data_IF_695839942982
#
_entry.id   IF_695839942982
#
_cell.length_a   1.000
_cell.length_b   1.000
_cell.length_c   1.000
_cell.angle_alpha   90.00
_cell.angle_beta   90.00
_cell.angle_gamma   90.00
#
_symmetry.space_group_name_H-M   'P 1'
#
loop_
_entity.id
_entity.type
_entity.pdbx_description
1 polymer ?
#
# COMPACT_ATOMS: atom_id res chain seq x y z
N UNK A 1 16.53 -55.66 26.18
CA UNK A 1 14.89 -55.14 25.91
C UNK A 1 15.28 -53.41 26.62
N UNK A 2 16.33 -52.95 26.44
CA UNK A 2 16.72 -51.58 27.32
C UNK A 2 17.61 -50.97 25.64
N UNK A 3 17.99 -51.65 25.20
CA UNK A 3 18.90 -51.33 23.69
C UNK A 3 18.00 -50.89 22.37
N UNK A 4 16.69 -51.27 22.64
CA UNK A 4 15.76 -51.26 21.23
C UNK A 4 14.79 -49.52 21.77
N UNK A 5 14.92 -49.03 23.04
CA UNK A 5 14.23 -47.77 23.03
C UNK A 5 14.82 -46.18 22.76
N UNK A 6 16.14 -46.66 22.80
CA UNK A 6 16.93 -45.54 22.62
C UNK A 6 17.23 -44.99 21.08
N UNK A 7 16.74 -45.91 20.04
CA UNK A 7 16.77 -45.74 18.54
C UNK A 7 15.38 -44.92 18.29
N UNK A 8 14.68 -45.22 18.83
CA UNK A 8 13.19 -44.25 18.44
C UNK A 8 12.95 -43.11 18.71
N UNK A 9 14.17 -42.21 19.23
CA UNK A 9 13.88 -40.97 19.79
C UNK A 9 14.91 -40.00 18.76
N UNK A 10 15.67 -40.33 18.24
CA UNK A 10 16.77 -39.29 17.16
C UNK A 10 16.05 -39.26 15.99
N UNK A 11 14.67 -39.49 15.46
CA UNK A 11 14.22 -39.33 14.05
C UNK A 11 13.09 -38.22 14.02
N UNK A 12 13.10 -37.13 15.21
CA UNK A 12 12.08 -36.23 15.23
C UNK A 12 12.89 -34.81 14.84
N UNK A 13 13.64 -34.91 14.67
CA UNK A 13 15.02 -33.52 14.33
C UNK A 13 15.39 -33.48 13.06
N UNK A 14 13.79 -33.44 12.37
CA UNK A 14 13.94 -33.36 10.68
C UNK A 14 14.13 -32.09 10.68
N UNK A 15 15.36 -31.03 10.34
CA UNK A 15 14.86 -29.43 10.66
C UNK A 15 14.10 -28.99 9.08
N UNK A 16 12.69 -28.28 9.61
CA UNK A 16 11.56 -27.27 8.56
C UNK A 16 12.38 -27.24 7.93
N UNK A 17 12.92 -27.91 6.33
CA UNK A 17 13.37 -26.94 5.21
C UNK A 17 12.17 -25.90 4.98
N UNK A 18 12.24 -24.92 5.51
CA UNK A 18 11.79 -23.57 5.09
C UNK A 18 11.96 -23.35 3.64
N UNK A 19 11.20 -23.83 2.35
CA UNK A 19 11.50 -23.46 1.27
C UNK A 19 11.47 -22.26 1.09
N UNK A 20 12.42 -21.17 0.87
CA UNK A 20 12.86 -20.38 1.03
C UNK A 20 12.41 -19.78 -0.53
N UNK A 21 11.53 -19.30 -0.69
CA UNK A 21 10.69 -19.15 -1.77
C UNK A 21 11.70 -18.53 -2.93
N UNK A 22 11.97 -19.09 -3.72
CA UNK A 22 12.75 -18.12 -5.09
C UNK A 22 12.16 -17.24 -6.19
N UNK A 23 11.46 -15.94 -5.70
CA UNK A 23 11.36 -15.11 -6.60
C UNK A 23 11.98 -14.29 -7.06
N UNK A 24 11.74 -14.69 -8.39
CA UNK A 24 12.70 -14.56 -9.45
C UNK A 24 11.78 -13.43 -10.12
N UNK A 25 12.59 -12.00 -10.72
CA UNK A 25 12.19 -10.63 -11.75
C UNK A 25 11.76 -11.59 -12.70
N UNK A 26 10.82 -10.75 -13.51
CA UNK A 26 10.40 -10.85 -14.48
C UNK A 26 9.02 -11.97 -14.36
N UNK A 27 8.87 -12.56 -13.30
CA UNK A 27 7.85 -13.55 -12.94
C UNK A 27 6.96 -12.90 -11.91
N UNK A 28 8.26 -12.77 -10.42
CA UNK A 28 7.06 -11.86 -9.43
C UNK A 28 7.42 -11.23 -9.22
N UNK A 29 8.10 -10.31 -9.54
CA UNK A 29 8.32 -8.62 -9.58
C UNK A 29 9.52 -8.53 -10.81
N UNK A 30 9.23 -6.33 -10.97
CA UNK A 30 10.01 -5.84 -12.16
C UNK A 30 10.93 -4.96 -11.40
N UNK A 31 12.11 -5.15 -11.79
CA UNK A 31 13.22 -3.71 -11.30
C UNK A 31 12.69 -2.56 -12.14
N UNK A 32 11.90 -1.84 -11.42
CA UNK A 32 11.73 -0.40 -12.33
C UNK A 32 12.86 0.91 -11.96
N UNK A 33 14.00 0.42 -11.14
CA UNK A 33 15.37 1.75 -11.01
C UNK A 33 16.32 0.74 -10.59
N UNK A 34 16.93 1.25 -12.07
CA UNK A 34 18.63 0.71 -11.97
C UNK A 34 19.43 1.37 -10.94
N UNK A 35 18.92 2.43 -10.18
CA UNK A 35 20.32 2.96 -9.22
C UNK A 35 19.86 2.37 -7.96
N UNK A 36 20.28 2.84 -6.74
CA UNK A 36 20.21 2.04 -5.56
C UNK A 36 18.94 2.04 -4.95
N UNK A 37 18.37 1.15 -3.92
CA UNK A 37 17.18 1.01 -3.32
C UNK A 37 17.51 2.45 -1.96
N UNK A 38 16.32 2.64 -1.68
CA UNK A 38 15.47 3.88 -0.87
C UNK A 38 16.55 3.18 0.83
N UNK A 39 17.51 4.37 1.06
CA UNK A 39 18.05 4.04 2.06
C UNK A 39 17.58 3.64 3.15
N UNK A 40 16.43 3.43 3.48
CA UNK A 40 15.40 2.90 4.52
C UNK A 40 14.47 1.67 3.89
N UNK A 41 14.61 0.47 4.58
CA UNK A 41 13.90 -0.13 3.55
C UNK A 41 12.06 0.21 3.65
N UNK A 42 11.66 0.12 2.50
CA UNK A 42 10.35 0.51 2.77
C UNK A 42 9.13 -0.21 1.46
N UNK A 43 7.98 -0.55 2.13
CA UNK A 43 6.98 -0.89 1.01
C UNK A 43 6.37 0.23 0.82
N UNK A 44 5.81 0.77 -0.52
CA UNK A 44 4.93 1.71 -0.91
C UNK A 44 3.30 0.87 -1.35
N UNK A 45 2.13 0.67 -0.98
CA UNK A 45 1.09 0.66 -1.62
C UNK A 45 0.57 1.82 -2.54
N UNK A 46 0.22 1.22 -3.79
CA UNK A 46 -0.46 2.87 -4.60
C UNK A 46 -1.79 1.85 -4.86
N UNK A 47 -2.69 3.07 -4.37
CA UNK A 47 -4.00 2.62 -4.95
C UNK A 47 -5.04 3.86 -5.07
N UNK A 48 -5.95 3.80 -4.92
CA UNK A 48 -7.39 4.53 -5.03
C UNK A 48 -8.42 4.57 -4.65
N UNK A 49 -9.04 5.59 -4.00
CA UNK A 49 -10.22 5.40 -3.24
C UNK A 49 -11.58 4.82 -4.50
N UNK A 50 -11.26 5.07 -5.45
CA UNK A 50 -12.65 4.54 -6.49
C UNK A 50 -12.03 3.13 -6.58
N UNK A 51 -11.26 2.56 -6.10
CA UNK A 51 -10.93 0.93 -6.84
C UNK A 51 -11.41 0.03 -5.73
N UNK A 52 -12.51 -1.16 -6.12
CA UNK A 52 -13.18 -1.40 -4.94
C UNK A 52 -12.16 -2.47 -4.55
N UNK A 53 -11.01 -3.03 -5.46
CA UNK A 53 -9.97 -4.23 -5.21
C UNK A 53 -8.69 -3.35 -4.07
N UNK A 54 -8.90 -2.11 -3.79
CA UNK A 54 -7.95 -1.30 -3.07
C UNK A 54 -8.87 -1.20 -1.93
N UNK A 55 -10.05 -0.86 -1.93
CA UNK A 55 -11.00 -0.96 -0.78
C UNK A 55 -10.58 -2.36 0.05
N UNK A 56 -11.16 -3.16 -1.08
CA UNK A 56 -10.62 -4.58 0.02
C UNK A 56 -9.50 -4.97 0.48
N UNK A 57 -8.19 -4.49 -0.08
CA UNK A 57 -7.18 -4.65 0.32
C UNK A 57 -7.33 -3.70 1.45
N UNK A 58 -7.22 -2.11 1.54
CA UNK A 58 -7.39 -1.46 3.00
C UNK A 58 -7.83 -2.16 3.99
N UNK A 59 -8.93 -3.29 3.65
CA UNK A 59 -9.77 -3.80 4.93
C UNK A 59 -8.69 -5.26 5.44
N UNK A 60 -7.97 -5.71 4.48
CA UNK A 60 -7.64 -7.05 4.67
C UNK A 60 -6.40 -7.61 4.88
N UNK A 61 -5.63 -6.77 3.72
CA UNK A 61 -3.86 -6.33 3.71
C UNK A 61 -3.32 -5.84 3.96
N UNK A 62 -3.68 -4.49 4.56
CA UNK A 62 -2.70 -3.65 4.90
C UNK A 62 -2.69 -3.93 6.57
N UNK A 63 -3.65 -3.90 7.13
CA UNK A 63 -3.66 -4.23 8.46
C UNK A 63 -2.63 -5.42 8.76
N UNK A 64 -2.36 -6.15 7.59
CA UNK A 64 -1.47 -7.57 7.92
C UNK A 64 -0.06 -7.10 7.30
N UNK A 65 -0.14 -6.44 6.53
CA UNK A 65 0.80 -5.32 6.18
C UNK A 65 1.64 -4.55 7.57
N UNK A 66 0.87 -3.82 8.01
CA UNK A 66 1.52 -2.95 9.31
C UNK A 66 2.10 -3.84 10.42
N UNK A 67 1.26 -5.15 10.89
CA UNK A 67 1.47 -6.47 11.92
C UNK A 67 2.89 -6.88 11.42
N UNK A 68 3.33 -7.63 9.87
CA UNK A 68 3.65 -8.25 9.66
C UNK A 68 5.08 -7.87 9.16
N UNK A 69 5.11 -6.70 8.61
CA UNK A 69 6.11 -6.45 7.73
C UNK A 69 7.40 -6.48 8.55
N UNK A 70 9.05 -6.68 8.00
CA UNK A 70 9.91 -7.23 8.85
C UNK A 70 10.27 -5.75 9.42
N UNK A 71 11.12 -6.30 10.54
CA UNK A 71 11.41 -5.15 11.33
C UNK A 71 12.65 -4.21 10.57
N UNK A 72 12.52 -2.87 11.06
CA UNK A 72 13.26 -1.57 10.22
C UNK A 72 12.24 -1.11 8.87
N UNK A 73 11.37 -1.99 8.38
CA UNK A 73 10.71 -1.46 6.67
C UNK A 73 9.39 -0.66 7.62
N UNK A 74 9.39 0.40 6.69
CA UNK A 74 8.78 1.46 6.81
C UNK A 74 7.12 1.08 5.70
N UNK A 75 5.66 0.85 6.25
CA UNK A 75 4.77 1.28 5.16
C UNK A 75 3.96 2.31 4.61
N UNK A 76 4.31 2.89 3.54
CA UNK A 76 3.66 3.76 3.05
C UNK A 76 2.56 3.29 2.19
N UNK A 77 1.65 4.32 1.94
CA UNK A 77 0.53 4.53 0.71
C UNK A 77 0.92 5.93 -0.17
N UNK A 78 0.52 5.89 -1.19
CA UNK A 78 0.24 6.74 -2.28
C UNK A 78 -0.73 6.63 -2.88
N UNK A 79 -1.50 7.48 -3.11
CA UNK A 79 -2.91 7.23 -4.06
C UNK A 79 -2.68 8.14 -5.65
N UNK A 80 -3.15 6.95 -6.31
CA UNK A 80 -2.63 7.34 -8.22
C UNK A 80 -3.82 7.78 -8.48
N UNK A 81 -3.32 9.01 -9.08
CA UNK A 81 -4.72 9.82 -9.69
C UNK A 81 -5.38 9.54 -11.31
N UNK A 82 -4.92 8.03 -12.06
CA UNK A 82 -5.47 8.19 -13.26
C UNK A 82 -7.09 7.42 -13.29
N UNK A 83 -7.54 7.01 -12.01
CA UNK A 83 -8.90 6.73 -12.02
C UNK A 83 -9.41 7.30 -11.14
N UNK A 84 -10.69 7.85 -11.71
CA UNK A 84 -11.47 8.77 -11.62
C UNK A 84 -11.49 9.84 -12.37
N UNK A 85 -10.78 9.83 -13.12
CA UNK A 85 -10.59 10.98 -14.37
C UNK A 85 -10.36 12.33 -13.65
N UNK A 86 -11.07 13.78 -13.21
CA UNK A 86 -10.88 14.71 -12.82
C UNK A 86 -10.43 14.61 -11.30
N UNK A 87 -11.84 13.77 -10.71
CA UNK A 87 -12.08 13.35 -9.38
C UNK A 87 -10.68 12.69 -8.86
N UNK A 88 -9.94 11.90 -9.66
CA UNK A 88 -8.92 11.12 -9.24
C UNK A 88 -7.53 12.59 -8.99
N UNK A 89 -7.62 13.53 -9.03
CA UNK A 89 -6.55 14.30 -8.62
C UNK A 89 -7.33 14.80 -7.31
N UNK A 90 -8.85 15.22 -7.86
CA UNK A 90 -8.79 15.72 -5.94
C UNK A 90 -8.93 14.41 -5.24
N UNK A 91 -9.28 13.13 -5.17
CA UNK A 91 -8.74 12.58 -4.35
C UNK A 91 -7.26 11.85 -4.10
N UNK A 92 -6.42 12.08 -4.48
CA UNK A 92 -5.00 12.66 -4.25
C UNK A 92 -4.92 13.73 -3.43
N UNK A 93 -5.43 14.74 -3.78
CA UNK A 93 -5.56 15.89 -2.77
C UNK A 93 -5.41 15.85 -1.51
N UNK A 94 -7.25 14.84 -1.39
CA UNK A 94 -7.87 14.34 -0.07
C UNK A 94 -7.12 13.82 0.91
N UNK A 95 -6.13 12.25 0.17
CA UNK A 95 -5.40 11.56 0.91
C UNK A 95 -3.96 12.52 1.47
N UNK A 96 -3.58 13.56 0.61
CA UNK A 96 -2.45 14.47 0.86
C UNK A 96 -2.68 15.55 1.95
N UNK A 97 -4.40 15.85 2.18
CA UNK A 97 -4.79 16.77 2.85
C UNK A 97 -4.94 16.00 4.50
N UNK A 98 -5.68 14.80 3.81
CA UNK A 98 -5.79 13.83 5.45
C UNK A 98 -4.34 13.64 5.95
N UNK A 99 -3.64 13.42 5.54
CA UNK A 99 -2.01 12.55 6.39
C UNK A 99 -1.49 14.52 6.50
N UNK A 100 -1.02 15.30 5.64
CA UNK A 100 -1.02 16.51 6.42
C UNK A 100 -1.26 17.01 7.84
N UNK A 101 -2.70 16.85 8.08
CA UNK A 101 -3.48 16.86 9.07
C UNK A 101 -3.33 16.42 10.01
N UNK A 102 -3.11 14.62 9.83
CA UNK A 102 -2.86 13.50 10.67
C UNK A 102 -4.23 12.88 10.81
N UNK A 103 -5.36 13.21 10.27
CA UNK A 103 -6.50 12.11 10.53
C UNK A 103 -6.50 11.48 8.95
N UNK A 104 -5.85 10.18 8.46
CA UNK A 104 -5.35 9.55 7.73
C UNK A 104 -6.80 8.56 7.74
N UNK A 105 -6.30 7.94 9.21
CA UNK A 105 -6.83 6.94 9.65
C UNK A 105 -8.50 6.93 9.57
N UNK A 106 -8.84 8.31 9.97
CA UNK A 106 -10.62 8.43 9.92
C UNK A 106 -11.04 9.07 8.82
N UNK A 107 -10.52 9.96 7.75
CA UNK A 107 -10.83 10.35 6.63
C UNK A 107 -11.32 9.35 5.50
N UNK A 108 -9.62 8.36 5.41
CA UNK A 108 -9.21 7.70 4.22
C UNK A 108 -10.30 6.43 4.85
N UNK A 109 -10.59 6.07 5.66
CA UNK A 109 -11.71 5.00 5.82
C UNK A 109 -13.16 5.74 5.57
N UNK A 110 -13.50 6.45 5.81
CA UNK A 110 -14.60 7.51 5.84
C UNK A 110 -15.06 7.92 4.20
N UNK A 111 -13.90 8.11 3.03
CA UNK A 111 -14.02 8.10 1.67
C UNK A 111 -14.32 6.54 1.04
N UNK A 112 -13.45 5.53 2.07
CA UNK A 112 -13.87 4.28 1.05
C UNK A 112 -15.22 3.89 1.05
N UNK A 113 -15.56 4.38 2.68
CA UNK A 113 -17.01 4.13 2.87
C UNK A 113 -18.46 4.46 1.80
N UNK A 114 -18.00 6.05 1.50
CA UNK A 114 -18.41 6.77 1.38
C UNK A 114 -19.02 6.58 -0.48
N UNK A 115 -17.75 5.83 -1.02
CA UNK A 115 -17.55 5.55 -2.23
C UNK A 115 -18.59 4.33 -2.37
N UNK A 116 -17.87 3.21 -1.43
CA UNK A 116 -17.84 1.65 -1.76
C UNK A 116 -19.45 1.13 -1.07
N UNK A 117 -19.35 1.74 -0.14
CA UNK A 117 -20.61 1.27 0.69
C UNK A 117 -22.03 1.79 0.50
N UNK A 118 -21.71 3.11 0.28
CA UNK A 118 -23.00 4.18 0.48
C UNK A 118 -22.97 4.65 -1.31
N UNK A 119 -22.34 4.65 -1.82
CA UNK A 119 -22.45 4.99 -3.30
C UNK A 119 -22.23 6.30 -3.52
N UNK A 120 -21.60 7.08 -2.68
CA UNK A 120 -21.77 8.79 -3.19
C UNK A 120 -20.93 9.00 -4.25
N UNK A 121 -21.30 9.53 -5.15
CA UNK A 121 -20.73 10.03 -6.14
C UNK A 121 -19.71 11.56 -5.50
N UNK A 122 -18.64 11.64 -5.60
CA UNK A 122 -18.18 12.83 -5.40
C UNK A 122 -17.74 13.66 -6.63
N UNK A 123 -17.98 14.79 -6.83
CA UNK A 123 -18.24 15.47 -8.44
C UNK A 123 -17.69 16.93 -8.32
N UNK A 124 -17.04 17.05 -6.76
CA UNK A 124 -16.39 18.75 -6.60
C UNK A 124 -15.46 18.32 -5.47
N UNK A 125 -14.62 18.97 -5.29
CA UNK A 125 -13.74 19.24 -4.41
C UNK A 125 -14.57 20.00 -3.05
N UNK A 126 -15.38 20.86 -3.08
CA UNK A 126 -16.94 21.12 -2.27
C UNK A 126 -17.41 19.69 -1.27
N UNK A 127 -17.70 18.67 -2.08
CA UNK A 127 -18.09 17.01 -1.82
C UNK A 127 -17.27 16.75 -1.05
N UNK A 128 -15.29 16.58 -1.44
CA UNK A 128 -14.75 16.22 -0.50
C UNK A 128 -14.63 17.13 0.89
N UNK A 129 -14.42 18.32 0.43
CA UNK A 129 -14.31 19.04 1.78
C UNK A 129 -15.89 18.67 2.70
N UNK A 130 -16.93 18.94 2.31
CA UNK A 130 -17.81 18.47 2.99
C UNK A 130 -17.71 17.09 3.92
N UNK A 131 -17.36 15.86 3.22
CA UNK A 131 -17.22 14.51 3.69
C UNK A 131 -16.03 15.15 4.96
N UNK A 132 -14.59 16.15 4.97
CA UNK A 132 -13.92 16.30 5.79
C UNK A 132 -14.91 17.04 7.22
N UNK A 133 -15.45 17.82 7.12
CA UNK A 133 -16.24 18.64 7.89
C UNK A 133 -16.98 17.88 8.66
N UNK A 134 -17.41 16.83 7.77
CA UNK A 134 -18.60 15.99 8.13
C UNK A 134 -17.88 15.01 9.47
N UNK A 135 -16.53 14.73 9.21
CA UNK A 135 -15.51 13.93 9.71
C UNK A 135 -14.79 15.05 10.86
N UNK A 136 -15.53 16.21 11.37
CA UNK A 136 -14.41 17.19 11.80
C UNK A 136 -13.56 17.51 12.19
N UNK A 137 -13.13 17.74 10.92
CA UNK A 137 -12.02 18.53 10.33
C UNK A 137 -12.59 20.22 10.11
N UNK A 138 -12.27 21.31 10.51
CA UNK A 138 -12.59 22.69 10.00
C UNK A 138 -12.43 22.69 9.09
N UNK A 139 -13.56 23.41 8.28
CA UNK A 139 -13.34 23.65 6.73
C UNK A 139 -12.00 24.42 6.40
N UNK A 140 -12.21 25.67 7.17
CA UNK A 140 -10.91 26.84 6.88
C UNK A 140 -9.68 25.99 6.74
N UNK A 141 -9.83 25.26 7.69
CA UNK A 141 -8.43 24.06 8.07
C UNK A 141 -8.43 22.98 6.51
N UNK A 142 -9.12 22.67 6.14
CA UNK A 142 -9.35 21.94 4.86
C UNK A 142 -8.87 22.96 3.64
N UNK A 143 -9.54 23.75 3.80
CA UNK A 143 -8.83 25.09 2.54
C UNK A 143 -7.53 25.72 2.93
N UNK A 144 -7.10 25.67 3.70
CA UNK A 144 -5.95 26.13 4.09
C UNK A 144 -4.57 25.00 4.15
N UNK A 145 -4.98 23.74 4.22
CA UNK A 145 -4.16 21.98 3.60
C UNK A 145 -4.38 22.11 2.56
N UNK A 146 -5.34 22.03 1.32
CA UNK A 146 -5.65 21.41 0.39
C UNK A 146 -5.22 22.34 -1.22
N UNK A 147 -4.47 24.18 -0.52
CA UNK A 147 -3.39 24.83 -1.15
C UNK A 147 -2.41 24.91 -0.38
N UNK A 148 -1.92 24.12 0.30
CA UNK A 148 -0.31 23.91 1.40
C UNK A 148 0.76 23.56 -0.33
N UNK A 149 1.71 24.20 0.30
CA UNK A 149 3.05 23.59 -0.54
C UNK A 149 2.90 22.19 -0.21
N UNK A 150 3.14 21.79 1.25
CA UNK A 150 3.04 20.63 1.53
C UNK A 150 2.49 19.25 0.74
N UNK A 151 1.03 19.67 0.57
CA UNK A 151 -0.20 18.82 -0.04
C UNK A 151 0.32 18.98 -1.70
N UNK A 152 0.74 20.10 -2.30
CA UNK A 152 1.08 20.14 -3.56
C UNK A 152 2.16 19.17 -3.69
N UNK A 153 3.28 19.11 -2.87
CA UNK A 153 4.90 18.91 -3.39
C UNK A 153 4.30 17.48 -3.22
N UNK A 154 3.33 16.76 -2.38
CA UNK A 154 2.86 15.30 -1.90
C UNK A 154 2.20 14.65 -2.94
N UNK A 155 1.41 15.51 -3.43
CA UNK A 155 0.47 15.25 -4.91
C UNK A 155 1.65 14.78 -5.68
N UNK A 156 2.94 15.77 -6.56
CA UNK A 156 3.37 15.70 -6.90
C UNK A 156 4.17 14.54 -7.17
N UNK A 157 4.77 14.27 -5.87
CA UNK A 157 5.66 13.11 -5.59
C UNK A 157 5.00 11.69 -6.01
N UNK A 158 3.50 11.50 -5.37
CA UNK A 158 2.79 10.58 -5.45
C UNK A 158 2.31 10.28 -7.20
N UNK A 159 2.70 11.33 -8.07
CA UNK A 159 2.17 11.49 -9.30
C UNK A 159 3.49 10.80 -10.08
N UNK A 160 4.35 11.32 -9.61
CA UNK A 160 5.88 11.09 -9.88
C UNK A 160 6.06 9.86 -9.88
N UNK A 161 6.12 9.33 -8.53
CA UNK A 161 5.96 7.78 -8.20
C UNK A 161 5.28 6.45 -8.71
N UNK A 162 4.12 7.38 -9.30
CA UNK A 162 3.50 6.24 -10.05
C UNK A 162 3.65 5.96 -11.19
N UNK A 163 4.37 6.74 -11.91
CA UNK A 163 4.85 7.11 -13.27
C UNK A 163 6.06 6.37 -13.38
N UNK A 164 7.49 7.07 -12.61
CA UNK A 164 8.50 5.63 -12.35
C UNK A 164 8.13 4.26 -12.20
N UNK A 165 7.31 3.89 -11.14
CA UNK A 165 6.52 2.53 -11.27
C UNK A 165 5.91 1.87 -12.39
N UNK A 166 5.74 2.64 -13.56
CA UNK A 166 5.03 2.27 -14.75
C UNK A 166 3.74 1.84 -14.26
N UNK A 167 3.37 2.23 -13.38
CA UNK A 167 1.99 1.54 -12.55
C UNK A 167 0.62 1.52 -13.87
N UNK A 168 -0.32 0.03 -14.24
CA UNK A 168 -1.11 0.31 -15.13
C UNK A 168 -2.27 0.30 -14.23
N UNK A 169 -2.09 0.42 -12.90
CA UNK A 169 -3.44 -0.70 -12.18
C UNK A 169 -2.93 -0.60 -10.88
N UNK A 170 -3.76 -0.57 -9.69
CA UNK A 170 -3.66 -0.93 -8.76
C UNK A 170 -4.86 -1.82 -7.72
N UNK A 171 -4.87 -2.66 -6.82
CA UNK A 171 -3.44 -1.86 -5.47
C UNK A 171 -2.23 -2.47 -5.93
N UNK A 172 -1.24 -2.01 -6.06
CA UNK A 172 -0.20 -2.45 -6.68
C UNK A 172 1.07 -1.57 -5.42
N UNK A 173 1.98 -3.03 -5.11
CA UNK A 173 3.43 -2.62 -4.02
C UNK A 173 4.31 -2.27 -5.52
N UNK A 174 5.08 -1.28 -4.38
CA UNK A 174 6.79 -0.97 -4.57
C UNK A 174 7.72 -0.47 -3.72
N UNK A 175 8.57 -1.65 -3.66
CA UNK A 175 9.39 -2.07 -2.78
C UNK A 175 10.72 -1.77 -2.84
N UNK A 176 11.31 -0.98 -1.84
CA UNK A 176 12.32 0.35 -1.82
C UNK A 176 13.00 0.82 -2.65
N UNK A 177 11.65 1.55 -3.28
CA UNK A 177 11.85 2.32 -4.72
C UNK A 177 12.14 2.18 -6.13
N UNK A 178 12.20 0.58 -6.32
CA UNK A 178 12.88 -0.15 -6.99
C UNK A 178 12.35 -1.37 -7.76
N UNK A 179 11.56 -1.82 -6.59
CA UNK A 179 10.90 -3.57 -7.42
C UNK A 179 9.49 -3.23 -6.95
N UNK A 180 8.97 -3.50 -8.35
CA UNK A 180 7.45 -3.17 -8.44
C UNK A 180 6.62 -5.03 -8.32
N UNK A 181 5.82 -5.15 -7.22
CA UNK A 181 5.61 -6.86 -7.13
C UNK A 181 4.55 -6.97 -8.73
N UNK A 182 4.59 -8.04 -9.22
CA UNK A 182 3.71 -8.46 -10.46
C UNK A 182 2.53 -9.15 -9.37
N UNK A 183 1.73 -8.50 -10.50
CA UNK A 183 0.20 -9.65 -9.67
C UNK A 183 -0.18 -10.63 -10.71
N UNK A 184 0.45 -10.58 -11.70
CA UNK A 184 -0.18 -11.61 -12.78
C UNK A 184 0.22 -13.02 -12.53
N UNK A 185 0.92 -13.23 -11.65
CA UNK A 185 1.72 -14.53 -11.54
C UNK A 185 1.27 -15.10 -9.93
N UNK A 186 0.85 -14.10 -8.87
CA UNK A 186 0.45 -14.69 -8.03
C UNK A 186 -1.09 -15.28 -7.83
N UNK A 187 -1.11 -16.18 -6.68
CA UNK A 187 -2.52 -16.98 -6.54
C UNK A 187 -3.10 -16.24 -5.41
N UNK A 188 -2.66 -15.34 -4.42
CA UNK A 188 -3.47 -14.85 -3.59
C UNK A 188 -2.77 -13.42 -2.91
N UNK A 189 -2.92 -12.51 -1.99
CA UNK A 189 -2.40 -11.54 -1.31
C UNK A 189 -1.68 -12.06 -0.37
N UNK A 190 -1.40 -13.02 0.04
CA UNK A 190 -0.43 -13.03 0.65
C UNK A 190 1.16 -13.95 0.36
N UNK A 191 0.57 -14.16 -1.21
CA UNK A 191 2.32 -14.60 -2.15
C UNK A 191 2.31 -13.21 -2.40
N UNK A 192 1.84 -12.22 -2.62
CA UNK A 192 1.69 -10.75 -2.63
C UNK A 192 2.62 -10.21 -1.62
N UNK A 193 2.17 -10.78 -0.53
CA UNK A 193 3.13 -9.92 0.75
C UNK A 193 4.68 -10.74 0.90
N UNK A 194 4.68 -12.20 0.89
CA UNK A 194 5.79 -13.07 1.07
C UNK A 194 6.68 -12.23 -0.10
N UNK A 195 6.10 -12.07 -1.20
CA UNK A 195 7.38 -11.64 -2.58
C UNK A 195 7.35 -10.13 -1.83
N UNK A 196 6.47 -9.60 -1.20
CA UNK A 196 7.04 -8.17 -0.93
C UNK A 196 8.01 -8.19 0.15
N UNK A 197 8.12 -8.48 1.62
CA UNK A 197 8.50 -8.98 2.48
C UNK A 197 9.99 -9.51 1.93
N UNK A 198 9.99 -10.62 1.10
CA UNK A 198 11.34 -10.71 0.83
C UNK A 198 12.25 -10.11 -0.21
N UNK A 199 11.75 -8.83 -1.03
CA UNK A 199 11.99 -7.63 -1.42
C UNK A 199 12.42 -6.70 -0.62
N UNK A 200 11.70 -6.38 0.58
CA UNK A 200 12.03 -5.42 1.48
C UNK A 200 13.33 -5.86 2.14
N UNK A 201 13.47 -7.14 2.55
CA UNK A 201 15.41 -7.76 2.89
C UNK A 201 16.87 -7.54 2.07
N UNK A 202 16.31 -7.13 0.44
CA UNK A 202 17.02 -7.32 -0.27
C UNK A 202 17.51 -5.99 -1.04
#
# INVERSE_FOLDING_TARGET
MKKALLMAAALLLAPMAVFAADYQEGVHYTVINDGPATAKPEITEFFSFYCPHCYNFSKTVVPKIIADKPEGVAFNQAHVDFIGKEMGVEMSRAFAVAHQLNVDDKIDSAIFSAIHDKKQHFTSRDDVRALFVANGVDGKTFDAAAESFMVKAQMAKMKRDTENAKLTGVPALVVNGKYRVETGSIKSYDELLDIAFYLAKK
#
